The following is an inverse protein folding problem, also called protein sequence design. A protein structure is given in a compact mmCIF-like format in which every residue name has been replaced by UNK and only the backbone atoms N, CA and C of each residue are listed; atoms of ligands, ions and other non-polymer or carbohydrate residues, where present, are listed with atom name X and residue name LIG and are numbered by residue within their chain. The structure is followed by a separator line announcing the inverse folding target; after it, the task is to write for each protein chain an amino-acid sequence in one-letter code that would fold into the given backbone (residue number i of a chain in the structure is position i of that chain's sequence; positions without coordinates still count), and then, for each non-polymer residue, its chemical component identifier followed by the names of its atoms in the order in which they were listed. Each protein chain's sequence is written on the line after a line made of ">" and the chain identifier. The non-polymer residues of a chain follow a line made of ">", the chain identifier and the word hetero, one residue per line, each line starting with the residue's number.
data_IF_718664989229
#
_entry.id   IF_718664989229
#
_cell.length_a   1.000
_cell.length_b   1.000
_cell.length_c   1.000
_cell.angle_alpha   90.00
_cell.angle_beta   90.00
_cell.angle_gamma   90.00
#
_symmetry.space_group_name_H-M   'P 1'
#
loop_
_entity.id
_entity.type
_entity.pdbx_description
1 polymer ?
#
# COMPACT_ATOMS: atom_id res chain seq x y z
N UNK A 1 -13.39 4.62 -7.63
CA UNK A 1 -12.46 5.71 -8.26
C UNK A 1 -11.83 6.36 -7.62
N UNK A 2 -12.90 7.77 -7.03
CA UNK A 2 -12.04 8.69 -6.31
C UNK A 2 -11.42 8.43 -4.94
N UNK A 3 -12.21 7.65 -4.22
CA UNK A 3 -12.20 7.45 -2.77
C UNK A 3 -10.91 6.51 -2.69
N UNK A 4 -10.71 5.38 -3.50
CA UNK A 4 -9.91 4.32 -3.36
C UNK A 4 -8.28 5.33 -3.65
N UNK A 5 -8.17 6.19 -4.45
CA UNK A 5 -7.28 7.16 -5.02
C UNK A 5 -6.95 7.75 -3.64
N UNK A 6 -7.98 8.58 -2.79
CA UNK A 6 -7.59 9.19 -1.26
C UNK A 6 -6.97 8.18 -0.70
N UNK A 7 -7.71 7.29 -0.07
CA UNK A 7 -7.03 6.19 0.54
C UNK A 7 -5.93 5.43 0.55
N UNK A 8 -5.58 5.78 -1.48
CA UNK A 8 -3.91 5.07 -1.39
C UNK A 8 -2.70 6.77 -0.94
N UNK A 9 -3.41 7.62 -1.34
CA UNK A 9 -3.01 8.97 -0.81
C UNK A 9 -2.38 9.14 0.67
N UNK A 10 -3.50 8.48 1.64
CA UNK A 10 -3.43 8.60 2.52
C UNK A 10 -2.28 7.38 3.09
N UNK A 11 -2.19 6.20 2.72
CA UNK A 11 -1.44 5.17 3.20
C UNK A 11 0.44 6.41 2.47
N UNK A 12 0.60 6.65 1.57
CA UNK A 12 1.92 7.41 1.16
C UNK A 12 1.87 8.14 2.24
N UNK A 13 0.87 9.42 2.32
CA UNK A 13 1.23 10.34 3.73
C UNK A 13 1.80 9.86 5.07
N UNK A 14 1.11 8.20 5.23
CA UNK A 14 1.50 8.15 6.89
C UNK A 14 2.68 6.69 6.33
N UNK A 15 3.42 6.59 5.38
CA UNK A 15 4.45 5.82 5.21
C UNK A 15 3.79 4.47 5.24
N UNK A 16 2.53 3.92 4.61
CA UNK A 16 1.69 2.66 5.06
C UNK A 16 1.96 2.10 3.44
N UNK A 17 2.33 0.86 3.29
CA UNK A 17 2.44 0.81 2.03
C UNK A 17 1.74 -0.55 1.84
N UNK A 18 0.98 -1.39 2.67
CA UNK A 18 0.46 -2.80 3.24
C UNK A 18 -0.95 -2.00 4.37
N UNK A 19 -2.18 -2.06 4.03
CA UNK A 19 -2.81 -1.43 5.02
C UNK A 19 -4.71 -1.74 5.19
N UNK A 20 -5.15 -2.03 5.57
CA UNK A 20 -6.67 -2.38 5.90
C UNK A 20 -7.04 -0.73 6.07
N UNK A 21 -8.47 -1.02 5.60
CA UNK A 21 -9.27 0.20 6.00
C UNK A 21 -10.71 -0.34 6.05
N UNK A 22 -11.38 -0.23 7.32
CA UNK A 22 -12.60 -0.10 7.16
C UNK A 22 -13.60 0.98 7.51
N UNK A 23 -14.31 0.59 6.66
CA UNK A 23 -15.42 2.05 6.51
C UNK A 23 -17.36 1.72 6.14
N UNK A 24 -17.93 2.84 6.80
CA UNK A 24 -18.97 2.68 6.47
C UNK A 24 -19.48 3.51 5.63
N UNK A 25 -20.21 2.75 4.74
CA UNK A 25 -21.15 3.67 3.79
C UNK A 25 -22.71 4.88 4.66
N UNK A 26 -22.18 5.97 4.38
CA UNK A 26 -23.49 6.60 4.66
C UNK A 26 -24.01 7.45 3.34
N UNK A 27 -25.35 7.78 3.81
CA UNK A 27 -25.51 9.25 3.09
C UNK A 27 -24.72 9.99 1.90
N UNK A 28 -23.83 10.66 3.09
CA UNK A 28 -22.95 11.29 2.46
C UNK A 28 -21.38 10.83 2.20
N UNK A 29 -21.38 9.56 2.04
CA UNK A 29 -20.39 8.63 1.70
C UNK A 29 -19.49 8.09 2.41
N UNK A 30 -18.41 7.74 2.04
CA UNK A 30 -17.90 6.29 3.29
C UNK A 30 -17.01 7.37 4.45
N UNK A 31 -17.31 6.33 5.43
CA UNK A 31 -17.06 6.84 6.85
C UNK A 31 -16.17 6.33 7.41
N UNK A 32 -14.91 6.62 7.35
CA UNK A 32 -13.64 5.98 7.54
C UNK A 32 -13.74 5.22 9.89
N UNK A 33 -13.79 4.22 9.81
CA UNK A 33 -13.73 3.57 11.09
C UNK A 33 -12.60 3.26 11.77
N UNK A 34 -11.62 2.44 11.43
CA UNK A 34 -10.54 2.10 11.53
C UNK A 34 -9.31 2.09 10.13
N UNK A 35 -8.37 2.01 10.85
CA UNK A 35 -7.22 2.02 9.78
C UNK A 35 -6.31 1.01 10.25
N UNK A 36 -6.00 -0.32 9.52
CA UNK A 36 -4.78 -1.39 10.19
C UNK A 36 -3.45 -1.33 9.28
N UNK A 37 -2.34 -0.88 9.96
CA UNK A 37 -1.23 -1.45 9.39
C UNK A 37 -0.86 -3.12 9.40
N UNK A 38 -0.47 -3.31 8.12
CA UNK A 38 -0.61 -4.69 8.11
C UNK A 38 -1.52 -5.84 8.82
N UNK A 39 -2.84 -5.52 8.12
CA UNK A 39 -4.24 -6.87 8.58
C UNK A 39 -3.40 -7.98 8.36
N UNK A 40 -4.58 -8.98 8.91
CA UNK A 40 -3.85 -10.74 8.37
C UNK A 40 -4.35 -11.22 6.83
N UNK A 41 -5.05 -10.01 5.71
CA UNK A 41 -5.95 -10.58 4.86
C UNK A 41 -6.71 -12.17 5.16
N UNK A 42 -7.18 -12.66 5.83
CA UNK A 42 -7.83 -13.78 6.23
C UNK A 42 -8.51 -14.40 4.97
N UNK A 43 -9.20 -13.55 4.51
CA UNK A 43 -10.32 -13.57 3.27
C UNK A 43 -9.68 -13.19 2.22
N UNK A 44 -8.75 -12.93 1.77
CA UNK A 44 -7.91 -13.24 0.43
C UNK A 44 -7.10 -13.93 0.29
N UNK A 45 -7.72 -15.19 -0.95
CA UNK A 45 -7.08 -16.19 -0.68
C UNK A 45 -5.98 -16.10 -1.42
N UNK A 46 -5.10 -14.70 -2.30
CA UNK A 46 -4.05 -14.92 -3.03
C UNK A 46 -3.20 -13.72 -1.47
N UNK A 47 -3.87 -13.45 -0.76
CA UNK A 47 -3.22 -12.83 0.29
C UNK A 47 -1.72 -12.63 0.40
N UNK A 48 -1.29 -14.03 0.71
CA UNK A 48 0.46 -14.06 0.87
C UNK A 48 1.19 -13.87 -0.35
N UNK A 49 0.81 -14.32 -1.26
CA UNK A 49 1.37 -13.79 -2.71
C UNK A 49 1.25 -12.77 -3.20
N UNK A 50 0.22 -11.63 -3.31
CA UNK A 50 0.24 -10.27 -3.10
C UNK A 50 1.05 -9.31 -2.06
N UNK A 51 1.20 -10.06 -1.07
CA UNK A 51 2.29 -9.80 -0.16
C UNK A 51 3.30 -9.94 -0.33
N UNK A 52 3.81 -10.97 -0.37
CA UNK A 52 4.97 -11.59 -1.48
C UNK A 52 5.57 -10.71 -2.50
N UNK A 53 4.71 -10.73 -3.38
CA UNK A 53 5.18 -10.27 -4.49
C UNK A 53 5.42 -8.52 -4.52
N UNK A 54 4.54 -7.79 -3.54
CA UNK A 54 4.85 -6.42 -3.07
C UNK A 54 6.09 -6.40 -2.48
N UNK A 55 6.77 -6.99 -1.93
CA UNK A 55 8.18 -7.23 -0.95
C UNK A 55 9.19 -7.11 -1.60
N UNK A 56 9.04 -8.17 -2.78
CA UNK A 56 10.02 -8.48 -3.18
C UNK A 56 10.00 -7.28 -5.06
N UNK A 57 8.78 -6.65 -5.18
CA UNK A 57 9.22 -5.66 -6.48
C UNK A 57 9.62 -4.23 -5.51
N UNK A 58 9.40 -3.85 -4.72
CA UNK A 58 9.81 -2.98 -3.56
C UNK A 58 11.24 -3.05 -3.12
N UNK A 59 11.97 -4.09 -2.91
CA UNK A 59 13.38 -4.42 -3.00
C UNK A 59 13.80 -4.97 -4.53
N UNK A 60 13.42 -4.67 -5.21
CA UNK A 60 14.04 -4.51 -6.25
C UNK A 60 14.01 -2.99 -7.36
N UNK A 61 12.82 -2.58 -7.05
CA UNK A 61 12.38 -1.08 -7.22
C UNK A 61 13.77 -0.73 -6.74
N UNK A 62 13.88 -0.43 -5.43
CA UNK A 62 15.15 0.19 -4.31
C UNK A 62 16.18 -0.22 -4.88
N UNK A 63 16.89 -1.15 -5.26
CA UNK A 63 18.28 -1.96 -5.80
C UNK A 63 18.50 -1.43 -7.29
N UNK A 64 17.61 -1.06 -8.37
CA UNK A 64 17.48 -0.48 -9.50
C UNK A 64 17.73 0.87 -9.03
N UNK A 65 17.05 1.60 -8.41
CA UNK A 65 17.48 3.22 -8.28
C UNK A 65 18.85 3.31 -7.56
N UNK A 66 19.19 2.40 -6.45
CA UNK A 66 20.70 1.91 -6.20
C UNK A 66 21.65 2.53 -7.29
N UNK A 67 21.45 1.67 -7.92
CA UNK A 67 22.27 1.32 -8.70
C UNK A 67 22.65 2.64 -10.30
N UNK A 68 21.33 2.97 -10.66
CA UNK A 68 21.39 4.58 -11.18
C UNK A 68 21.99 5.54 -10.62
N UNK A 69 21.58 5.54 -9.49
CA UNK A 69 22.79 6.64 -8.67
C UNK A 69 23.72 6.50 -8.44
N UNK A 70 24.16 5.45 -8.38
CA UNK A 70 25.68 4.95 -8.84
C UNK A 70 26.36 5.06 -10.02
N UNK A 71 26.09 5.30 -11.03
CA UNK A 71 26.06 5.45 -12.50
C UNK A 71 26.27 6.66 -12.78
N UNK A 72 24.98 7.68 -12.08
CA UNK A 72 24.98 8.84 -12.42
C UNK A 72 25.73 10.12 -12.10
N UNK A 73 27.09 9.08 -10.58
CA UNK A 73 27.70 9.61 -9.61
C UNK A 73 28.89 9.31 -10.24
N UNK A 74 29.20 8.38 -11.26
CA UNK A 74 30.61 7.87 -11.61
C UNK A 74 31.11 8.79 -13.22
#
# INVERSE_FOLDING_TARGET
>A
ERFKRRIIRLGRKFGMSIFGLDYIMTEKGPYIVDINDFPSFRSIPEGVSLVSDHIYNSINMRETYRSVLIRAKS
#
